data_IF_531222143863
#
_entry.id   IF_531222143863
#
_cell.length_a   1.000
_cell.length_b   1.000
_cell.length_c   1.000
_cell.angle_alpha   90.00
_cell.angle_beta   90.00
_cell.angle_gamma   90.00
#
_symmetry.space_group_name_H-M   'P 1'
#
loop_
_entity.id
_entity.type
_entity.pdbx_description
1 polymer ?
#
# COMPACT_ATOMS: atom_id res chain seq x y z
N UNK A 1 -2.99 4.21 -27.19
CA UNK A 1 -3.63 4.54 -25.66
C UNK A 1 -2.17 5.43 -25.26
N UNK A 2 -2.89 6.71 -24.25
CA UNK A 2 -2.14 7.35 -24.26
C UNK A 2 -2.31 7.56 -22.67
N UNK A 3 -1.44 6.65 -21.73
CA UNK A 3 -1.63 6.43 -20.19
C UNK A 3 -1.06 7.82 -19.67
N UNK A 4 -1.60 8.35 -19.00
CA UNK A 4 -1.01 9.28 -17.48
C UNK A 4 -0.55 8.51 -16.33
N UNK A 5 0.82 8.31 -15.65
CA UNK A 5 1.04 8.14 -14.72
C UNK A 5 1.25 8.77 -13.60
N UNK A 6 0.51 9.46 -12.65
CA UNK A 6 0.91 10.48 -11.31
C UNK A 6 2.05 10.04 -11.01
N UNK A 7 3.24 11.05 -10.85
CA UNK A 7 4.46 10.97 -9.68
C UNK A 7 4.36 12.07 -8.95
N UNK A 8 5.33 12.01 -7.76
CA UNK A 8 5.29 12.79 -6.72
C UNK A 8 5.51 14.28 -7.21
N UNK A 9 4.56 15.47 -6.56
CA UNK A 9 4.67 17.01 -6.47
C UNK A 9 5.83 17.67 -7.08
N UNK A 10 6.49 18.55 -7.71
CA UNK A 10 7.37 19.02 -7.41
C UNK A 10 8.21 19.45 -5.98
N UNK A 11 6.93 19.29 -4.89
CA UNK A 11 8.31 19.70 -3.89
C UNK A 11 8.73 18.56 -3.07
N UNK A 12 8.16 17.45 -3.76
CA UNK A 12 8.60 16.11 -2.90
C UNK A 12 9.20 15.37 -3.91
N UNK A 13 9.67 15.76 -5.65
CA UNK A 13 10.70 14.89 -6.32
C UNK A 13 11.88 14.35 -5.70
N UNK A 14 12.75 15.56 -5.18
CA UNK A 14 13.65 15.03 -4.90
C UNK A 14 13.41 13.35 -3.56
N UNK A 15 12.44 13.86 -3.12
CA UNK A 15 12.71 12.68 -1.33
C UNK A 15 12.10 11.70 -2.01
N UNK A 16 11.13 11.68 -3.32
CA UNK A 16 11.18 10.11 -4.05
C UNK A 16 11.57 10.39 -5.41
N UNK A 17 12.93 10.31 -5.38
CA UNK A 17 13.40 10.06 -6.78
C UNK A 17 13.43 8.79 -7.38
N UNK A 18 13.08 7.64 -6.36
CA UNK A 18 13.04 6.31 -7.27
C UNK A 18 11.91 5.89 -7.93
N UNK A 19 10.83 7.07 -8.02
CA UNK A 19 9.90 6.77 -9.15
C UNK A 19 10.17 6.57 -10.26
N UNK A 20 11.45 7.55 -10.49
CA UNK A 20 12.21 7.33 -12.27
C UNK A 20 12.75 6.11 -12.34
N UNK A 21 13.05 5.14 -11.16
CA UNK A 21 13.40 3.76 -11.71
C UNK A 21 12.31 3.09 -12.03
N UNK A 22 10.80 3.38 -11.07
CA UNK A 22 10.01 2.17 -11.41
C UNK A 22 9.10 2.43 -12.51
N UNK A 23 9.62 3.84 -13.39
CA UNK A 23 9.51 4.24 -14.81
C UNK A 23 10.11 3.77 -15.81
N UNK A 24 11.59 3.61 -15.29
CA UNK A 24 12.17 3.22 -16.17
C UNK A 24 11.88 1.75 -16.44
N UNK A 25 11.89 0.71 -15.58
CA UNK A 25 10.85 -0.63 -15.31
C UNK A 25 9.97 -1.01 -16.32
N UNK A 26 8.79 0.26 -16.33
CA UNK A 26 7.61 -0.10 -16.46
C UNK A 26 7.18 0.68 -18.11
N UNK A 27 7.88 1.70 -18.82
CA UNK A 27 7.91 2.70 -19.78
C UNK A 27 8.35 0.99 -21.20
N UNK A 28 9.54 0.44 -21.08
CA UNK A 28 9.59 -0.36 -21.77
C UNK A 28 8.59 -1.83 -22.44
N UNK A 29 8.09 -1.93 -21.32
CA UNK A 29 6.58 -2.73 -21.07
C UNK A 29 5.38 -2.43 -21.99
N UNK A 30 5.70 -0.78 -21.67
CA UNK A 30 4.29 -0.24 -21.63
C UNK A 30 3.96 0.01 -23.42
N UNK A 31 5.45 0.77 -23.97
CA UNK A 31 5.64 0.86 -25.46
C UNK A 31 5.40 -0.70 -26.38
N UNK A 32 6.01 -1.44 -26.07
CA UNK A 32 5.94 -2.95 -26.75
C UNK A 32 4.35 -3.36 -26.64
N UNK A 33 3.42 -3.22 -25.74
CA UNK A 33 1.62 -3.13 -26.13
C UNK A 33 1.12 -1.35 -27.36
N UNK A 34 1.85 -0.61 -27.21
CA UNK A 34 1.43 0.45 -28.25
C UNK A 34 0.96 1.61 -26.96
N UNK A 35 1.46 0.83 -25.80
CA UNK A 35 0.44 2.30 -24.82
C UNK A 35 1.87 3.22 -24.28
N UNK A 36 1.41 4.79 -24.90
CA UNK A 36 2.44 5.99 -24.46
C UNK A 36 2.44 6.80 -23.33
N UNK A 37 2.79 6.51 -22.17
CA UNK A 37 3.30 6.99 -20.92
C UNK A 37 3.42 8.52 -20.68
N UNK A 38 3.16 9.08 -20.37
CA UNK A 38 3.11 9.89 -19.90
C UNK A 38 2.90 10.20 -18.19
N UNK A 39 3.91 11.17 -17.45
CA UNK A 39 4.29 11.84 -16.40
C UNK A 39 3.79 12.94 -15.90
N UNK A 40 2.72 12.86 -14.95
CA UNK A 40 2.47 14.70 -14.22
C UNK A 40 2.51 14.36 -12.93
N UNK A 41 3.08 15.44 -11.90
CA UNK A 41 2.79 15.66 -10.69
C UNK A 41 1.23 15.24 -10.44
N UNK A 42 1.31 14.33 -9.32
CA UNK A 42 -0.17 13.98 -8.70
C UNK A 42 -1.09 15.16 -8.74
N UNK A 43 -0.36 17.15 -8.21
CA UNK A 43 -1.18 18.01 -8.29
C UNK A 43 -1.45 18.84 -9.64
N UNK A 44 -1.43 18.48 -11.05
CA UNK A 44 -1.44 18.88 -11.85
C UNK A 44 -2.29 17.83 -12.63
N UNK A 45 -3.03 18.30 -13.80
CA UNK A 45 -4.10 17.52 -14.13
C UNK A 45 -3.40 17.08 -15.42
N UNK A 46 -4.06 15.99 -15.58
CA UNK A 46 -3.58 14.67 -16.52
C UNK A 46 -3.57 15.89 -18.19
N UNK A 47 -2.90 15.65 -18.99
CA UNK A 47 -3.11 16.21 -20.95
C UNK A 47 -4.29 15.75 -20.96
N UNK A 48 -5.27 16.76 -21.53
CA UNK A 48 -6.78 16.12 -22.01
C UNK A 48 -7.16 15.13 -23.06
N UNK A 49 -5.98 14.81 -23.54
CA UNK A 49 -6.04 13.75 -24.75
C UNK A 49 -5.78 12.26 -23.86
N UNK A 50 -5.78 12.56 -22.85
CA UNK A 50 -5.48 10.79 -21.96
C UNK A 50 -6.60 10.38 -21.85
N UNK A 51 -6.18 8.99 -22.09
CA UNK A 51 -7.07 7.69 -21.96
C UNK A 51 -7.11 7.21 -20.85
N UNK A 52 -6.38 6.92 -19.85
CA UNK A 52 -6.51 6.47 -18.87
C UNK A 52 -5.44 7.00 -17.81
N UNK A 53 -5.81 7.25 -16.18
CA UNK A 53 -4.76 7.68 -15.38
C UNK A 53 -4.44 6.41 -14.56
N UNK A 54 -3.23 6.51 -13.99
CA UNK A 54 -2.93 5.67 -13.07
C UNK A 54 -2.10 6.53 -11.74
N UNK A 55 -2.41 6.18 -10.70
CA UNK A 55 -1.77 7.25 -10.07
C UNK A 55 -0.75 6.43 -8.84
N UNK A 56 0.25 5.40 -10.28
CA UNK A 56 1.36 4.16 -9.47
C UNK A 56 1.89 4.72 -8.68
N UNK A 57 2.63 6.17 -8.87
CA UNK A 57 3.81 6.60 -8.34
C UNK A 57 3.50 8.22 -7.95
N UNK A 58 2.42 8.83 -7.61
CA UNK A 58 1.80 9.56 -6.42
C UNK A 58 2.01 9.74 -5.49
N UNK A 59 3.03 9.07 -5.14
CA UNK A 59 3.99 9.23 -3.79
C UNK A 59 4.07 10.57 -3.01
N UNK A 60 4.16 10.78 -1.77
CA UNK A 60 4.14 12.05 -0.95
C UNK A 60 2.55 12.73 -0.68
N UNK A 61 1.48 12.62 -1.70
CA UNK A 61 -0.05 12.53 -1.45
C UNK A 61 -0.03 12.21 -0.06
N UNK A 62 -0.08 11.48 0.53
CA UNK A 62 -0.81 11.30 2.58
C UNK A 62 -0.20 12.38 3.05
N UNK A 63 0.83 13.31 2.44
CA UNK A 63 1.45 14.65 3.43
C UNK A 63 0.57 15.75 3.01
N UNK A 64 -0.09 16.03 2.05
CA UNK A 64 -1.59 16.93 1.63
C UNK A 64 -2.48 16.04 1.50
N UNK A 65 -3.38 15.63 2.33
CA UNK A 65 -4.39 14.99 2.37
C UNK A 65 -5.66 15.55 1.48
N UNK A 66 -5.90 16.68 2.14
CA UNK A 66 -6.79 17.48 1.74
C UNK A 66 -6.83 18.03 0.14
N UNK A 67 -5.78 18.24 -0.27
CA UNK A 67 -5.18 18.69 -1.55
C UNK A 67 -5.66 17.16 -2.72
N UNK A 68 -4.92 16.04 -2.41
CA UNK A 68 -4.78 14.43 -2.81
C UNK A 68 -6.92 14.43 -2.67
N UNK A 69 -7.82 14.87 -1.61
CA UNK A 69 -9.13 14.61 -2.10
C UNK A 69 -9.80 15.55 -3.03
N UNK A 70 -9.08 16.68 -2.94
CA UNK A 70 -9.69 18.01 -3.47
C UNK A 70 -9.39 17.61 -5.29
N UNK A 71 -8.01 16.71 -5.38
CA UNK A 71 -7.83 16.09 -6.85
C UNK A 71 -8.78 14.91 -7.66
N UNK A 72 -9.04 14.15 -6.68
CA UNK A 72 -9.92 12.88 -6.55
C UNK A 72 -11.17 13.54 -7.61
N UNK A 73 -11.64 14.27 -6.55
CA UNK A 73 -13.12 14.68 -7.02
C UNK A 73 -12.67 15.82 -8.22
N UNK A 74 -11.77 16.68 -8.14
CA UNK A 74 -11.60 17.44 -9.63
C UNK A 74 -11.77 16.31 -10.96
N UNK A 75 -10.73 15.54 -10.65
CA UNK A 75 -11.04 14.53 -11.44
C UNK A 75 -11.90 13.08 -11.87
N UNK A 76 -13.29 13.66 -11.17
CA UNK A 76 -14.58 12.52 -10.97
C UNK A 76 -14.95 12.35 -12.34
N UNK A 77 -14.37 13.12 -13.66
CA UNK A 77 -15.44 12.77 -15.08
C UNK A 77 -13.87 12.06 -15.88
N UNK A 78 -13.02 11.73 -15.17
CA UNK A 78 -11.24 10.78 -15.57
C UNK A 78 -11.44 9.17 -15.41
N UNK A 79 -11.15 8.53 -16.78
CA UNK A 79 -11.00 7.24 -16.62
C UNK A 79 -9.60 6.61 -15.85
N UNK A 80 -9.69 6.11 -14.49
CA UNK A 80 -8.73 5.87 -13.45
C UNK A 80 -8.49 4.16 -14.27
N UNK A 81 -7.29 4.10 -13.67
CA UNK A 81 -6.51 2.38 -13.84
C UNK A 81 -7.43 1.33 -12.41
N UNK A 82 -7.43 2.44 -11.58
CA UNK A 82 -8.63 1.79 -10.15
C UNK A 82 -9.42 2.92 -9.98
N UNK A 83 -10.74 2.31 -9.66
CA UNK A 83 -11.56 3.31 -9.35
C UNK A 83 -11.63 4.51 -8.42
N UNK A 84 -11.80 5.91 -8.40
CA UNK A 84 -11.65 6.40 -7.51
C UNK A 84 -12.33 6.58 -6.26
N UNK A 85 -13.22 5.70 -6.31
CA UNK A 85 -13.98 5.14 -5.08
C UNK A 85 -13.15 4.51 -4.30
N UNK A 86 -12.52 3.13 -4.70
CA UNK A 86 -11.47 2.71 -4.49
C UNK A 86 -10.13 3.30 -3.79
N UNK A 87 -9.97 4.11 -4.41
CA UNK A 87 -8.74 4.96 -4.54
C UNK A 87 -9.02 5.94 -3.03
N UNK A 88 -9.83 6.61 -2.63
CA UNK A 88 -10.43 7.07 -2.02
C UNK A 88 -10.93 6.80 -0.80
N UNK A 89 -11.50 5.68 -0.82
CA UNK A 89 -11.38 4.18 0.25
C UNK A 89 -9.78 3.83 1.23
N UNK A 90 -8.72 3.63 0.13
CA UNK A 90 -7.48 3.23 0.10
C UNK A 90 -6.58 3.95 1.02
N UNK A 91 -6.93 5.11 0.38
CA UNK A 91 -6.75 6.41 0.91
C UNK A 91 -6.28 6.20 2.86
N UNK A 92 -7.37 6.01 2.95
CA UNK A 92 -7.28 5.91 4.77
C UNK A 92 -6.88 4.65 5.60
N UNK A 93 -5.75 4.40 6.32
CA UNK A 93 -5.87 2.47 6.33
C UNK A 93 -7.25 2.67 8.04
N UNK A 94 -8.04 3.07 7.86
CA UNK A 94 -9.44 2.69 8.40
C UNK A 94 -10.29 1.77 7.73
N UNK A 95 -9.89 1.62 6.07
CA UNK A 95 -10.28 0.51 5.10
C UNK A 95 -9.81 -0.91 5.82
N UNK A 96 -8.86 -1.05 6.68
CA UNK A 96 -8.85 -2.04 7.77
C UNK A 96 -9.88 -3.11 8.32
N UNK A 97 -10.38 -1.40 9.05
CA UNK A 97 -11.97 -2.15 9.63
C UNK A 97 -13.11 -2.36 8.92
N UNK A 98 -13.26 -1.92 7.76
CA UNK A 98 -14.03 -2.32 6.88
C UNK A 98 -13.81 -3.69 6.45
N UNK A 99 -12.69 -4.12 6.12
CA UNK A 99 -12.12 -5.66 5.54
C UNK A 99 -12.46 -6.44 6.84
N UNK A 100 -12.16 -6.45 8.01
CA UNK A 100 -12.45 -6.74 9.35
C UNK A 100 -14.47 -7.00 9.52
N UNK A 101 -15.15 -6.25 8.99
CA UNK A 101 -16.49 -6.18 9.51
C UNK A 101 -17.14 -7.36 8.06
N UNK A 102 -16.08 -7.26 7.21
CA UNK A 102 -16.47 -8.24 5.93
C UNK A 102 -15.97 -9.63 6.11
N UNK A 103 -15.33 -9.26 7.55
CA UNK A 103 -14.74 -11.03 7.51
C UNK A 103 -13.37 -11.41 7.40
N UNK A 104 -13.00 -10.07 6.67
CA UNK A 104 -11.44 -10.69 6.28
C UNK A 104 -10.30 -10.45 7.73
N UNK A 105 -9.62 -11.54 7.61
CA UNK A 105 -8.33 -11.61 8.76
C UNK A 105 -7.45 -10.42 8.53
N UNK A 106 -7.03 -9.28 9.76
CA UNK A 106 -6.45 -8.41 9.96
C UNK A 106 -5.61 -8.39 10.68
N UNK A 107 -4.88 -8.04 10.80
CA UNK A 107 -4.12 -7.36 12.42
C UNK A 107 -5.31 -6.77 13.17
N UNK A 108 -5.33 -7.46 14.35
CA UNK A 108 -6.46 -6.97 15.23
C UNK A 108 -5.65 -5.11 15.25
N UNK A 109 -6.45 -4.32 14.96
CA UNK A 109 -6.40 -2.81 14.44
C UNK A 109 -7.49 -1.69 15.47
N UNK A 110 -7.05 -1.14 16.14
CA UNK A 110 -8.08 -0.35 16.79
C UNK A 110 -7.32 1.48 16.44
N UNK A 111 -8.50 2.43 16.23
CA UNK A 111 -8.45 3.78 15.65
C UNK A 111 -8.98 4.45 16.86
N UNK A 112 -8.05 5.44 17.28
CA UNK A 112 -8.48 6.54 18.18
C UNK A 112 -8.24 8.15 16.96
N UNK A 113 -9.32 8.73 16.93
CA UNK A 113 -9.69 9.87 16.80
C UNK A 113 -8.14 11.29 17.45
N UNK A 114 -8.12 10.74 18.51
CA UNK A 114 -7.42 11.53 19.10
C UNK A 114 -6.45 11.33 20.23
N UNK A 115 -5.73 10.07 19.82
CA UNK A 115 -4.64 9.29 20.94
C UNK A 115 -4.53 10.00 22.33
N UNK A 116 -4.76 9.02 23.00
CA UNK A 116 -3.93 9.75 24.59
C UNK A 116 -3.07 8.66 25.07
N UNK A 117 -2.67 8.84 26.43
CA UNK A 117 -1.43 8.10 26.53
C UNK A 117 -2.25 6.60 27.40
N UNK A 118 -2.99 6.92 27.71
CA UNK A 118 -4.23 5.88 28.61
C UNK A 118 -4.63 4.78 27.52
N UNK A 119 -4.48 5.39 25.78
CA UNK A 119 -5.53 4.48 25.25
C UNK A 119 -4.33 3.63 24.81
N UNK A 120 -2.83 3.82 24.98
CA UNK A 120 -1.43 2.90 24.51
C UNK A 120 -1.82 1.59 25.67
N UNK A 121 -1.83 2.05 26.66
CA UNK A 121 -2.07 0.56 27.55
C UNK A 121 -3.24 0.08 27.67
N UNK A 122 -4.12 0.43 27.24
CA UNK A 122 -5.46 -0.28 27.19
C UNK A 122 -5.45 -1.26 25.71
N UNK A 123 -4.67 -0.54 24.52
CA UNK A 123 -4.18 -1.47 23.89
C UNK A 123 -3.44 -2.21 24.03
N UNK A 124 -2.14 -2.32 24.49
CA UNK A 124 -1.22 -3.63 25.21
C UNK A 124 -2.06 -4.64 26.36
N UNK A 125 -3.28 -4.25 26.77
CA UNK A 125 -3.89 -5.17 27.47
C UNK A 125 -4.65 -5.73 26.83
N UNK A 126 -5.38 -5.44 26.03
CA UNK A 126 -6.58 -6.24 24.57
C UNK A 126 -6.04 -6.59 23.93
N UNK A 127 -5.03 -6.53 23.56
CA UNK A 127 -4.05 -7.06 22.71
C UNK A 127 -3.11 -8.31 23.25
N UNK A 128 -3.53 -8.61 24.60
CA UNK A 128 -2.04 -9.16 25.38
C UNK A 128 -0.93 -8.95 24.71
N UNK A 129 -0.31 -7.55 24.69
CA UNK A 129 1.23 -7.75 24.37
C UNK A 129 1.92 -6.33 24.49
N UNK A 130 2.67 -6.85 24.73
CA UNK A 130 3.99 -5.35 25.40
C UNK A 130 4.31 -4.63 24.30
N UNK A 131 4.27 -4.81 23.26
CA UNK A 131 4.73 -4.27 22.35
C UNK A 131 3.64 -3.69 20.75
N UNK A 132 3.13 -2.37 20.59
CA UNK A 132 2.34 -2.23 20.07
C UNK A 132 2.94 -1.41 18.78
N UNK A 133 2.66 -0.89 17.94
CA UNK A 133 2.74 -0.52 16.95
C UNK A 133 1.22 0.75 16.56
N UNK A 134 1.99 2.08 16.83
CA UNK A 134 1.37 3.16 16.87
C UNK A 134 1.80 4.07 15.07
N UNK A 135 0.27 4.41 14.74
CA UNK A 135 0.51 5.03 13.02
C UNK A 135 -0.86 5.79 12.54
N UNK A 136 -0.12 6.58 11.69
CA UNK A 136 -1.06 7.72 11.14
C UNK A 136 -2.10 6.82 10.42
N UNK A 137 -3.58 7.09 10.83
CA UNK A 137 -4.48 6.60 9.09
C UNK A 137 -4.04 6.75 8.13
N UNK A 138 -3.80 8.04 7.90
CA UNK A 138 -3.02 8.34 6.15
C UNK A 138 -1.62 8.08 6.09
N UNK A 139 -0.80 7.59 5.98
CA UNK A 139 0.84 7.89 5.70
C UNK A 139 1.12 6.66 4.71
N UNK A 140 2.76 7.21 4.40
CA UNK A 140 3.36 5.86 2.87
C UNK A 140 4.97 6.01 4.03
N UNK A 141 5.36 4.49 3.41
CA UNK A 141 6.75 4.52 3.90
C UNK A 141 7.31 4.68 5.27
N UNK A 142 6.38 3.91 6.43
CA UNK A 142 6.29 4.28 7.40
C UNK A 142 6.56 5.49 7.89
N UNK A 143 6.31 7.03 7.37
CA UNK A 143 6.21 8.35 8.10
C UNK A 143 5.18 8.06 8.85
N UNK A 144 5.71 8.12 10.46
CA UNK A 144 5.15 9.29 11.55
C UNK A 144 4.65 7.35 12.11
N UNK A 145 5.14 6.22 12.20
CA UNK A 145 5.31 5.13 12.51
C UNK A 145 6.18 4.79 13.69
N UNK A 146 4.94 4.23 14.94
CA UNK A 146 6.48 3.85 16.12
C UNK A 146 6.41 2.33 16.90
N UNK A 147 6.93 1.73 17.02
CA UNK A 147 7.19 0.46 17.54
C UNK A 147 7.33 1.60 18.83
N UNK A 148 6.42 0.51 19.99
CA UNK A 148 6.32 0.81 21.06
C UNK A 148 6.19 -0.40 22.29
N UNK A 149 7.31 -0.67 22.65
CA UNK A 149 7.59 -1.25 23.96
C UNK A 149 7.53 -1.04 25.17
N UNK A 150 6.74 -1.60 26.22
CA UNK A 150 6.51 -1.15 27.65
C UNK A 150 7.91 -1.29 28.32
N UNK A 151 8.04 -0.12 28.90
CA UNK A 151 7.20 0.94 28.98
C UNK A 151 7.58 2.21 28.87
N UNK A 152 8.03 2.22 27.42
CA UNK A 152 7.83 3.36 26.43
C UNK A 152 6.37 3.88 26.08
N UNK A 153 6.39 4.93 26.41
CA UNK A 153 5.14 6.27 26.25
C UNK A 153 4.67 6.58 24.81
N UNK A 154 3.53 6.77 24.79
CA UNK A 154 3.18 8.05 23.76
C UNK A 154 4.18 8.97 22.90
N UNK A 155 5.13 9.45 21.80
CA UNK A 155 5.61 10.15 21.73
C UNK A 155 4.35 11.47 21.37
N UNK A 156 5.47 13.03 22.08
CA UNK A 156 4.54 14.06 21.93
C UNK A 156 3.62 14.35 20.50
N UNK A 157 4.46 13.84 19.31
CA UNK A 157 4.01 14.38 18.10
C UNK A 157 2.51 13.32 17.55
N UNK A 158 2.51 12.73 18.62
CA UNK A 158 1.43 11.78 18.21
C UNK A 158 0.04 12.13 19.05
N UNK A 159 -0.02 13.06 20.21
CA UNK A 159 -1.09 13.18 21.08
C UNK A 159 -1.94 13.67 20.54
N UNK A 160 -3.33 13.62 20.63
CA UNK A 160 -4.44 14.36 20.35
C UNK A 160 -4.67 13.77 19.05
N UNK A 161 -3.65 13.12 18.24
CA UNK A 161 -3.75 12.97 16.46
C UNK A 161 -4.72 11.96 16.30
N UNK A 162 -5.07 11.22 14.82
CA UNK A 162 -6.10 10.12 14.43
C UNK A 162 -4.82 9.28 14.94
N UNK A 163 -4.84 8.27 14.94
CA UNK A 163 -3.90 7.02 15.31
C UNK A 163 -4.75 5.64 14.83
N UNK A 164 -3.44 4.80 14.54
CA UNK A 164 -4.02 3.57 14.24
C UNK A 164 -3.08 2.83 15.79
N UNK A 165 -3.51 1.63 16.10
CA UNK A 165 -2.42 0.86 17.48
C UNK A 165 -2.93 -0.58 16.77
N UNK A 166 -1.75 -1.18 16.52
CA UNK A 166 -1.92 -2.63 16.45
C UNK A 166 -0.92 -3.18 17.34
N UNK A 167 -1.03 -4.70 17.65
CA UNK A 167 -0.05 -5.41 18.32
C UNK A 167 1.55 -5.83 17.08
N UNK A 168 2.60 -5.52 17.70
CA UNK A 168 3.35 -6.15 16.89
C UNK A 168 3.42 -7.75 16.36
N UNK A 169 3.68 -8.14 15.27
CA UNK A 169 3.41 -9.35 14.55
C UNK A 169 4.47 -10.07 14.88
N UNK A 170 5.39 -10.79 15.53
CA UNK A 170 6.65 -11.07 15.71
C UNK A 170 7.03 -12.15 14.54
N UNK A 171 5.79 -12.56 13.66
CA UNK A 171 6.28 -13.59 12.44
C UNK A 171 6.72 -12.46 11.63
N UNK A 172 6.57 -11.15 11.43
CA UNK A 172 7.68 -10.64 10.80
C UNK A 172 9.05 -10.39 10.81
N UNK A 173 9.29 -10.69 12.18
CA UNK A 173 10.78 -10.67 12.44
C UNK A 173 11.64 -12.75 12.32
N UNK A 174 10.85 -13.74 11.93
CA UNK A 174 11.14 -14.86 11.32
C UNK A 174 10.90 -15.11 10.03
N UNK A 175 9.36 -14.94 9.69
CA UNK A 175 9.00 -15.40 8.59
C UNK A 175 8.86 -14.32 7.43
N UNK A 176 8.77 -13.10 7.91
CA UNK A 176 9.11 -11.72 6.86
C UNK A 176 7.10 -11.14 6.74
N UNK A 177 7.70 -10.57 5.70
CA UNK A 177 6.05 -9.78 5.30
C UNK A 177 5.78 -10.51 3.96
N UNK A 178 4.95 -11.06 3.65
CA UNK A 178 4.22 -11.77 2.25
C UNK A 178 3.63 -10.51 1.62
N UNK A 179 4.19 -9.72 0.34
CA UNK A 179 3.38 -8.67 -0.50
C UNK A 179 3.48 -9.92 -1.98
N UNK A 180 1.93 -10.02 -2.18
CA UNK A 180 0.76 -10.28 -3.15
C UNK A 180 0.44 -9.26 -4.27
N UNK A 181 1.00 -9.73 -5.41
CA UNK A 181 0.95 -8.49 -6.51
C UNK A 181 -0.16 -9.18 -7.40
N UNK A 182 -1.26 -8.57 -7.76
CA UNK A 182 -2.62 -9.01 -8.14
C UNK A 182 -2.55 -7.45 -9.53
N UNK A 183 -2.47 -8.00 -10.97
CA UNK A 183 -2.80 -7.14 -12.24
C UNK A 183 -3.85 -8.00 -12.95
N UNK A 184 -4.88 -7.28 -13.47
CA UNK A 184 -5.83 -7.59 -13.89
C UNK A 184 -6.70 -8.57 -13.19
N UNK A 185 -7.16 -8.77 -11.77
CA UNK A 185 -7.40 -9.03 -11.08
C UNK A 185 -6.94 -10.77 -10.74
N UNK A 186 -5.84 -11.00 -11.31
CA UNK A 186 -4.91 -12.55 -11.13
C UNK A 186 -3.75 -12.08 -10.43
N UNK A 187 -3.01 -13.20 -9.45
CA UNK A 187 -2.56 -13.14 -8.89
C UNK A 187 -1.32 -13.24 -9.91
N UNK A 188 -0.25 -12.25 -10.04
CA UNK A 188 0.46 -12.31 -11.22
C UNK A 188 2.16 -12.56 -10.76
N UNK A 189 2.67 -12.70 -8.94
CA UNK A 189 3.94 -12.38 -8.57
C UNK A 189 3.31 -12.51 -7.13
N UNK A 190 4.52 -12.86 -6.22
CA UNK A 190 4.57 -12.84 -4.70
C UNK A 190 6.21 -12.48 -4.16
N UNK A 191 6.43 -11.73 -3.35
CA UNK A 191 7.68 -11.79 -2.69
C UNK A 191 7.76 -11.78 -1.06
N UNK A 192 8.47 -12.21 -0.48
CA UNK A 192 8.76 -12.07 0.79
C UNK A 192 10.11 -10.97 1.21
N UNK A 193 9.37 -9.99 1.72
CA UNK A 193 10.24 -8.92 2.49
C UNK A 193 10.47 -9.13 3.88
N UNK A 194 11.91 -9.38 4.02
CA UNK A 194 12.40 -9.63 5.66
C UNK A 194 13.23 -8.47 6.41
N UNK A 195 13.08 -8.05 7.63
CA UNK A 195 13.99 -7.19 8.40
C UNK A 195 15.29 -7.35 8.33
N UNK A 196 16.14 -6.59 8.28
CA UNK A 196 17.58 -6.96 8.67
C UNK A 196 18.34 -5.74 10.30
N UNK A 197 19.62 -6.26 10.54
CA UNK A 197 19.72 -5.19 11.18
C UNK A 197 19.12 -4.90 12.61
N UNK A 198 17.63 -5.52 13.20
CA UNK A 198 17.24 -5.76 13.97
C UNK A 198 16.19 -4.58 14.27
N UNK A 199 16.06 -3.97 13.19
CA UNK A 199 14.72 -3.17 13.11
C UNK A 199 13.43 -4.23 12.30
N UNK A 200 12.34 -3.58 12.34
CA UNK A 200 11.52 -4.64 12.28
C UNK A 200 10.56 -3.78 11.03
N UNK A 201 11.41 -2.79 10.18
CA UNK A 201 10.89 -2.37 8.91
C UNK A 201 11.56 -3.02 7.44
N UNK A 202 10.62 -3.74 6.74
CA UNK A 202 10.61 -4.03 5.80
C UNK A 202 11.30 -3.66 4.34
N UNK A 203 10.95 -2.63 4.74
CA UNK A 203 11.43 -1.46 3.48
C UNK A 203 13.00 -1.33 2.83
N UNK A 204 13.50 -1.14 1.92
CA UNK A 204 14.82 -1.41 1.62
C UNK A 204 16.02 -0.12 1.69
N UNK A 205 15.18 0.94 2.48
CA UNK A 205 15.84 2.26 3.05
C UNK A 205 16.32 1.81 4.34
N UNK A 206 15.54 1.01 5.17
CA UNK A 206 15.59 -0.41 6.21
C UNK A 206 16.86 -1.16 6.27
N UNK A 207 17.54 -1.45 4.68
CA UNK A 207 18.10 -2.65 5.20
C UNK A 207 17.52 -3.65 4.69
N UNK A 208 15.97 -3.69 4.09
CA UNK A 208 15.31 -5.24 4.39
C UNK A 208 15.72 -6.02 2.97
N UNK A 209 15.91 -6.79 2.94
CA UNK A 209 15.69 -7.96 1.66
C UNK A 209 14.65 -8.28 0.99
N UNK A 210 14.62 -8.43 0.24
CA UNK A 210 13.43 -9.18 -0.84
C UNK A 210 13.45 -10.59 -1.98
N UNK A 211 12.66 -11.48 -1.52
CA UNK A 211 12.84 -12.42 -2.41
C UNK A 211 11.81 -13.13 -3.42
N UNK A 212 11.53 -13.75 -4.18
CA UNK A 212 10.57 -14.23 -5.26
C UNK A 212 10.18 -15.17 -4.26
N UNK A 213 8.81 -15.60 -3.96
CA UNK A 213 8.41 -16.92 -3.78
C UNK A 213 7.16 -17.47 -4.62
N UNK A 214 6.82 -18.50 -4.20
CA UNK A 214 5.29 -19.25 -4.61
C UNK A 214 5.01 -19.37 -3.18
N UNK A 215 3.59 -17.45 -3.02
CA UNK A 215 2.58 -17.58 -1.85
C UNK A 215 1.74 -18.86 -1.05
N UNK A 216 1.98 -19.46 -0.37
CA UNK A 216 1.22 -20.42 0.43
C UNK A 216 -0.26 -19.98 0.11
N UNK A 217 -1.03 -21.28 -0.38
CA UNK A 217 -2.68 -21.23 -0.74
C UNK A 217 -3.28 -20.44 0.24
N UNK A 218 -2.84 -20.38 2.00
CA UNK A 218 -3.88 -19.37 2.56
C UNK A 218 -3.64 -18.46 2.60
N UNK A 219 -2.05 -17.81 2.29
CA UNK A 219 -2.07 -16.30 2.01
C UNK A 219 -3.09 -15.90 0.59
N UNK A 220 -2.79 -16.81 -0.33
CA UNK A 220 -3.44 -16.33 -1.60
C UNK A 220 -5.41 -15.94 -1.00
N UNK A 221 -5.82 -17.10 -0.30
CA UNK A 221 -7.42 -16.98 0.04
C UNK A 221 -7.28 -15.84 0.50
N UNK A 222 -6.67 -15.49 1.80
CA UNK A 222 -6.42 -13.91 2.41
C UNK A 222 -6.54 -12.78 1.88
N UNK A 223 -5.33 -12.66 0.83
CA UNK A 223 -5.44 -12.00 0.08
C UNK A 223 -6.75 -11.76 -0.81
N UNK A 224 -7.38 -12.67 -1.71
CA UNK A 224 -8.05 -12.69 -2.55
C UNK A 224 -9.74 -12.04 -1.92
N UNK A 225 -9.75 -12.61 -0.37
CA UNK A 225 -10.57 -11.81 0.69
C UNK A 225 -10.74 -10.61 0.76
N UNK A 226 -9.09 -10.06 0.86
CA UNK A 226 -9.02 -8.95 0.84
C UNK A 226 -9.54 -7.76 -0.30
N UNK A 227 -8.96 -8.14 -1.11
CA UNK A 227 -9.41 -7.81 -2.51
C UNK A 227 -11.11 -7.36 -3.19
N UNK A 228 -11.68 -8.77 -2.56
CA UNK A 228 -13.11 -8.88 -2.57
C UNK A 228 -14.20 -7.51 -1.80
N UNK A 229 -12.90 -7.18 -0.57
CA UNK A 229 -13.35 -6.24 0.35
C UNK A 229 -13.61 -4.96 -0.61
N UNK A 230 -13.07 -4.68 -1.37
CA UNK A 230 -12.52 -3.39 -2.00
C UNK A 230 -13.83 -2.76 -2.89
N UNK A 231 -14.03 -1.67 -2.79
CA UNK A 231 -15.57 -0.76 -3.65
C UNK A 231 -15.24 -0.67 -4.84
N UNK A 232 -14.99 -1.51 -5.94
CA UNK A 232 -15.35 -1.98 -7.21
C UNK A 232 -13.81 -2.74 -7.57
N UNK A 233 -13.94 -3.36 -8.87
CA UNK A 233 -12.63 -3.51 -9.75
C UNK A 233 -11.76 -2.93 -10.21
N UNK A 234 -10.21 -3.72 -9.50
CA UNK A 234 -9.09 -3.06 -9.18
C UNK A 234 -8.28 -3.60 -10.38
N UNK A 235 -7.24 -2.61 -11.11
CA UNK A 235 -6.39 -3.05 -12.39
C UNK A 235 -5.34 -3.64 -11.64
N UNK A 236 -4.91 -3.40 -10.36
CA UNK A 236 -3.45 -3.15 -9.61
C UNK A 236 -4.08 -3.62 -8.59
N UNK A 237 -3.07 -4.41 -7.43
CA UNK A 237 -3.06 -3.92 -6.31
C UNK A 237 -1.61 -4.98 -5.58
N UNK A 238 -1.57 -4.78 -4.57
CA UNK A 238 -0.82 -5.14 -3.47
C UNK A 238 -0.67 -5.66 -2.23
N UNK A 239 -1.45 -6.70 -1.56
CA UNK A 239 -1.60 -7.07 -0.49
C UNK A 239 -0.69 -7.78 0.42
N UNK A 240 0.07 -6.89 1.60
CA UNK A 240 0.66 -7.33 2.02
C UNK A 240 0.07 -8.04 3.80
N UNK A 241 0.79 -9.04 4.16
CA UNK A 241 0.59 -9.93 4.23
C UNK A 241 1.52 -10.74 5.50
N UNK A 242 1.11 -10.81 6.59
CA UNK A 242 1.80 -11.33 8.20
C UNK A 242 1.05 -12.88 8.51
N UNK A 243 2.25 -13.30 9.23
CA UNK A 243 1.45 -14.67 9.97
C UNK A 243 0.95 -14.24 10.77
N UNK A 244 -0.21 -14.91 11.07
CA UNK A 244 -0.97 -14.78 12.34
C UNK A 244 -0.56 -15.53 13.82
N UNK A 245 0.97 -16.13 13.87
CA UNK A 245 1.38 -16.94 14.38
C UNK A 245 0.79 -17.95 15.05
N UNK A 246 0.00 -18.94 14.24
CA UNK A 246 -0.67 -20.00 14.37
C UNK A 246 -0.33 -20.47 12.12
N UNK A 247 -1.21 -20.92 12.04
CA UNK A 247 -0.68 -21.59 10.25
C UNK A 247 -1.45 -20.49 8.97
N UNK A 248 -2.15 -19.52 9.85
CA UNK A 248 -2.75 -18.34 8.82
C UNK A 248 -1.99 -17.43 8.89
N UNK A 249 -2.87 -16.53 8.10
CA UNK A 249 -2.06 -15.17 7.46
C UNK A 249 -2.89 -13.77 7.70
N UNK A 250 -2.76 -12.24 8.43
CA UNK A 250 -3.49 -11.67 8.23
C UNK A 250 -3.37 -10.33 7.41
N UNK A 251 -4.17 -9.87 6.92
CA UNK A 251 -3.98 -8.74 6.30
C UNK A 251 -3.07 -7.83 7.14
N UNK A 252 -1.73 -6.79 6.43
CA UNK A 252 -1.41 -5.72 7.09
C UNK A 252 -1.21 -4.17 6.32
N UNK A 253 -1.85 -4.27 5.34
CA UNK A 253 -1.86 -3.20 4.64
C UNK A 253 -1.91 -3.57 3.59
N UNK A 254 -3.05 -3.03 2.63
CA UNK A 254 -3.27 -2.90 1.00
C UNK A 254 -3.65 -1.86 0.40
N UNK A 255 -2.40 -2.07 -0.69
CA UNK A 255 -1.98 -0.93 -1.57
C UNK A 255 -2.63 -0.33 -3.11
N UNK A 256 -4.14 -0.20 -3.60
CA UNK A 256 -4.12 0.53 -4.50
C UNK A 256 -3.42 1.24 -4.91
N UNK A 257 -3.19 2.39 -4.68
CA UNK A 257 -2.82 3.87 -4.94
C UNK A 257 -1.49 3.84 -5.88
N UNK A 258 -0.36 4.06 -4.90
CA UNK A 258 0.92 3.45 -5.23
C UNK A 258 2.03 2.89 -5.14
N UNK A 259 1.58 0.96 -5.09
CA UNK A 259 2.39 0.25 -4.75
C UNK A 259 3.35 0.54 -5.52
N UNK A 260 4.73 -0.13 -5.02
CA UNK A 260 6.22 -0.17 -5.49
C UNK A 260 5.78 -1.44 -6.17
N UNK A 261 5.52 -2.25 -7.24
CA UNK A 261 5.33 -3.18 -7.86
C UNK A 261 6.02 -4.66 -7.96
N UNK A 262 8.01 -4.13 -7.86
CA UNK A 262 8.75 -5.46 -7.58
C UNK A 262 8.70 -6.03 -9.43
N UNK A 263 8.02 -5.23 -10.32
CA UNK A 263 8.16 -6.17 -11.42
C UNK A 263 9.69 -7.05 -11.98
N UNK A 264 10.59 -6.57 -11.55
CA UNK A 264 11.84 -7.57 -11.69
C UNK A 264 11.82 -8.78 -10.76
N UNK A 265 10.94 -9.08 -10.18
CA UNK A 265 10.68 -10.31 -9.81
C UNK A 265 9.79 -11.15 -10.17
N UNK A 266 9.08 -10.47 -11.19
CA UNK A 266 8.04 -11.15 -11.77
C UNK A 266 8.65 -12.26 -12.83
N UNK A 267 7.87 -13.35 -12.92
CA UNK A 267 8.87 -14.38 -14.01
C UNK A 267 8.55 -13.92 -15.56
N UNK A 268 7.65 -13.40 -15.57
CA UNK A 268 7.90 -12.53 -16.79
C UNK A 268 7.96 -11.29 -17.04
N UNK A 269 9.02 -10.82 -16.34
CA UNK A 269 10.07 -9.98 -16.15
C UNK A 269 8.73 -8.52 -16.51
N UNK A 270 7.18 -8.89 -15.55
CA UNK A 270 6.48 -7.38 -16.08
C UNK A 270 5.48 -7.40 -16.72
N UNK A 271 5.60 -8.80 -17.91
CA UNK A 271 4.61 -8.32 -18.77
C UNK A 271 3.63 -8.37 -18.44
N UNK A 272 3.08 -9.07 -17.76
CA UNK A 272 1.37 -9.04 -17.03
C UNK A 272 1.04 -7.81 -16.64
N UNK A 273 1.48 -6.85 -16.50
CA UNK A 273 1.35 -5.52 -15.94
C UNK A 273 0.81 -4.47 -17.44
N UNK A 274 1.77 -4.89 -18.12
CA UNK A 274 1.26 -4.41 -19.48
C UNK A 274 0.17 -5.03 -20.11
N UNK A 275 -0.01 -6.24 -20.07
CA UNK A 275 -0.90 -6.53 -20.43
C UNK A 275 -2.60 -6.22 -19.90
N UNK A 276 -2.18 -6.10 -18.70
CA UNK A 276 -3.75 -5.79 -17.65
C UNK A 276 -3.89 -4.35 -18.16
N UNK A 277 -2.71 -3.35 -18.31
CA UNK A 277 -3.21 -2.34 -18.31
C UNK A 277 -3.95 -2.10 -20.11
N UNK A 278 -3.30 -3.15 -21.01
CA UNK A 278 -3.93 -3.34 -22.41
C UNK A 278 -5.35 -3.53 -22.83
N UNK A 279 -5.50 -4.51 -21.91
CA UNK A 279 -6.69 -5.03 -21.38
C UNK A 279 -8.04 -3.90 -20.31
N UNK A 280 -7.74 -2.95 -20.05
CA UNK A 280 -8.71 -2.23 -19.47
C UNK A 280 -8.84 -1.17 -20.59
N UNK A 281 -8.96 -1.18 -21.19
CA UNK A 281 -8.93 -0.16 -22.61
C UNK A 281 -9.82 -0.84 -23.71
N UNK A 282 -9.84 -2.10 -23.52
CA UNK A 282 -11.17 -2.77 -24.59
C UNK A 282 -12.52 -2.77 -24.12
#
# INVERSE_FOLDING_TARGET
MRLCILIPDDADLTRYADWREQAAQIDPLLKRRGIMPSYRPWTDDPPSDTDLVMPLMAWGYHRNTARWYAQLDHWSRLAFANPLVALRWNTDKRYLLDCAAKGVPIIPTQFHAAIAAADLDAARVAFKTETVVVKPPVSAGSDDTWLLKSPQTLPVAALGRAMLVQPMMPSILTDGELSLFYLGGTLAHAIVKRPTGGDFRVQPQFGGQSESIIPPPAAVAVAEQALAAVPGEVLYARVDLVGDGCSGFVVMELELIEPWLHLNRAADDGAAFADAIASACL
#
